data_IF_963066216650
#
_entry.id   IF_963066216650
#
_cell.length_a   1.000
_cell.length_b   1.000
_cell.length_c   1.000
_cell.angle_alpha   90.00
_cell.angle_beta   90.00
_cell.angle_gamma   90.00
#
_symmetry.space_group_name_H-M   'P 1'
#
loop_
_entity.id
_entity.type
_entity.pdbx_description
1 polymer ?
#
# COMPACT_ATOMS: atom_id res chain seq x y z
N UNK A 1 20.13 0.58 -0.25
CA UNK A 1 20.00 1.45 -1.50
C UNK A 1 20.00 3.26 -1.27
N UNK A 2 20.23 3.48 -2.42
CA UNK A 2 20.48 5.41 -2.32
C UNK A 2 19.68 5.68 -3.43
N UNK A 3 19.21 4.99 -4.78
CA UNK A 3 18.20 5.66 -5.79
C UNK A 3 16.90 4.96 -5.49
N UNK A 4 16.15 5.64 -5.76
CA UNK A 4 14.64 5.07 -5.56
C UNK A 4 14.45 3.92 -7.12
N UNK A 5 14.86 4.61 -7.87
CA UNK A 5 14.86 3.90 -9.27
C UNK A 5 15.17 2.57 -9.24
N UNK A 6 16.62 3.09 -8.84
CA UNK A 6 17.32 1.42 -8.43
C UNK A 6 16.92 -0.02 -7.65
N UNK A 7 16.22 0.74 -6.65
CA UNK A 7 15.26 -0.08 -5.45
C UNK A 7 13.92 -0.73 -6.15
N UNK A 8 13.35 -0.07 -7.18
CA UNK A 8 12.43 -0.42 -8.09
C UNK A 8 12.80 -1.53 -8.87
N UNK A 9 13.57 -1.07 -9.95
CA UNK A 9 14.27 -1.90 -10.77
C UNK A 9 14.87 -3.62 -9.92
N UNK A 10 15.62 -3.53 -8.65
CA UNK A 10 16.11 -4.47 -7.58
C UNK A 10 14.72 -5.45 -7.70
N UNK A 11 13.70 -4.63 -7.48
CA UNK A 11 12.27 -5.73 -7.08
C UNK A 11 11.75 -5.74 -7.87
N UNK A 12 11.58 -5.24 -8.88
CA UNK A 12 10.96 -5.82 -10.28
C UNK A 12 11.88 -6.93 -11.08
N UNK A 13 12.98 -7.02 -11.46
CA UNK A 13 13.49 -7.85 -11.86
C UNK A 13 14.74 -9.08 -11.51
N UNK A 14 14.73 -9.38 -9.58
CA UNK A 14 15.36 -9.62 -9.01
C UNK A 14 14.77 -9.96 -7.68
N UNK A 15 14.35 -9.34 -6.92
CA UNK A 15 13.69 -9.95 -5.51
C UNK A 15 12.39 -10.77 -5.66
N UNK A 16 11.90 -10.29 -6.72
CA UNK A 16 10.01 -10.98 -6.74
C UNK A 16 10.43 -12.63 -7.15
N UNK A 17 11.54 -13.23 -7.71
CA UNK A 17 11.49 -14.13 -8.22
C UNK A 17 12.71 -15.06 -7.17
N UNK A 18 12.65 -14.71 -6.30
CA UNK A 18 13.06 -15.35 -4.64
C UNK A 18 11.38 -15.71 -3.96
N UNK A 19 12.15 -17.03 -3.49
CA UNK A 19 11.21 -17.73 -2.98
C UNK A 19 10.97 -16.88 -1.46
N UNK A 20 12.13 -16.25 -0.71
CA UNK A 20 11.72 -15.17 0.15
C UNK A 20 11.15 -14.13 -0.21
N UNK A 21 10.62 -13.53 -1.01
CA UNK A 21 10.26 -12.44 -1.31
C UNK A 21 8.93 -11.91 -0.58
N UNK A 22 7.72 -12.59 -0.11
CA UNK A 22 6.69 -12.13 0.58
C UNK A 22 7.22 -11.91 2.62
N UNK A 23 8.47 -12.84 3.11
CA UNK A 23 8.99 -12.71 3.88
C UNK A 23 9.66 -11.17 4.02
N UNK A 24 10.68 -10.95 2.79
CA UNK A 24 10.86 -9.53 3.02
C UNK A 24 10.19 -8.10 2.95
N UNK A 25 9.22 -8.72 2.01
CA UNK A 25 8.03 -7.44 2.38
C UNK A 25 7.89 -7.00 3.85
N UNK A 26 7.54 -7.89 4.75
CA UNK A 26 7.01 -7.62 5.55
C UNK A 26 8.17 -7.12 6.63
N UNK A 27 9.52 -7.63 6.44
CA UNK A 27 10.94 -7.21 7.05
C UNK A 27 11.19 -5.76 6.71
N UNK A 28 11.37 -5.44 5.05
CA UNK A 28 11.51 -3.74 4.74
C UNK A 28 10.60 -3.44 5.09
N UNK A 29 9.02 -3.77 4.95
CA UNK A 29 8.38 -2.92 5.32
C UNK A 29 8.30 -2.25 6.44
N UNK A 30 8.85 -2.57 7.42
CA UNK A 30 9.38 -2.96 8.91
C UNK A 30 10.15 -1.54 9.11
N UNK A 31 10.80 -1.42 8.43
CA UNK A 31 12.58 -0.84 8.27
C UNK A 31 12.15 0.61 8.78
N UNK A 32 13.13 1.32 9.46
CA UNK A 32 12.73 2.52 9.65
C UNK A 32 13.24 3.56 8.26
N UNK A 33 14.46 2.83 8.08
CA UNK A 33 14.84 3.39 7.14
C UNK A 33 14.34 3.60 5.21
N UNK A 34 14.21 4.63 4.86
CA UNK A 34 13.31 5.33 4.00
C UNK A 34 13.67 3.90 2.79
N UNK A 35 14.36 3.98 1.99
CA UNK A 35 14.43 3.08 0.55
C UNK A 35 14.39 1.80 0.86
N UNK A 36 14.74 1.09 2.62
CA UNK A 36 14.26 -0.55 2.53
C UNK A 36 12.62 -0.42 2.55
N UNK A 37 12.20 0.42 3.38
CA UNK A 37 10.95 0.46 3.81
C UNK A 37 9.76 0.60 1.75
N UNK A 38 10.77 1.07 1.40
CA UNK A 38 10.18 1.83 -0.01
C UNK A 38 10.14 -0.16 -0.99
N UNK A 39 11.27 0.08 -0.36
CA UNK A 39 11.68 -1.73 -1.23
C UNK A 39 10.59 -2.44 -0.83
N UNK A 40 10.09 -2.42 0.51
CA UNK A 40 9.07 -3.50 0.85
C UNK A 40 7.98 -3.24 0.35
N UNK A 41 7.13 -1.93 0.28
CA UNK A 41 6.57 -1.98 -0.76
C UNK A 41 6.41 -2.14 -2.42
N UNK A 42 7.06 -1.27 -2.67
CA UNK A 42 7.73 -1.53 -4.48
C UNK A 42 7.02 -3.08 -4.78
N UNK A 43 8.30 -4.16 -3.89
CA UNK A 43 8.02 -5.78 -3.84
C UNK A 43 6.70 -6.09 -3.70
N UNK A 44 5.93 -5.84 -3.12
CA UNK A 44 4.71 -6.18 -2.74
C UNK A 44 4.09 -6.12 -4.31
N UNK A 45 4.07 -4.67 -4.52
CA UNK A 45 3.44 -3.83 -5.75
C UNK A 45 3.99 -5.34 -7.29
N UNK A 46 4.59 -5.55 -7.13
CA UNK A 46 5.60 -6.34 -8.06
C UNK A 46 5.08 -7.76 -8.23
N UNK A 47 5.12 -7.95 -7.04
CA UNK A 47 4.22 -9.76 -6.56
C UNK A 47 3.19 -9.59 -6.79
N UNK A 48 2.04 -8.56 -6.34
CA UNK A 48 0.67 -8.81 -6.86
C UNK A 48 0.07 -8.52 -8.37
N UNK A 49 1.27 -8.26 -9.20
CA UNK A 49 1.20 -8.24 -10.73
C UNK A 49 1.56 -8.92 -11.21
N UNK A 50 3.03 -9.66 -10.40
CA UNK A 50 3.80 -11.00 -10.73
C UNK A 50 3.66 -12.68 -10.98
N UNK A 51 3.41 -12.74 -9.56
CA UNK A 51 3.44 -13.56 -9.04
C UNK A 51 1.99 -14.30 -9.14
N UNK A 52 1.57 -15.05 -10.51
CA UNK A 52 -0.18 -15.74 -10.77
C UNK A 52 -0.12 -16.61 -10.17
N UNK A 53 0.42 -17.16 -9.13
CA UNK A 53 0.46 -18.86 -8.39
C UNK A 53 -0.05 -18.11 -7.03
N UNK A 54 -0.19 -17.05 -6.57
CA UNK A 54 -0.29 -16.57 -5.05
C UNK A 54 -1.90 -16.93 -5.46
N UNK A 55 -2.27 -17.12 -3.90
CA UNK A 55 -3.98 -16.91 -4.06
C UNK A 55 -4.25 -15.49 -3.60
N UNK A 56 -5.45 -15.27 -3.26
CA UNK A 56 -6.52 -13.87 -2.89
C UNK A 56 -6.03 -13.81 -1.10
N UNK A 57 -5.24 -15.18 -0.70
CA UNK A 57 -5.20 -15.10 0.70
C UNK A 57 -3.72 -14.35 1.15
N UNK A 58 -3.13 -14.88 0.24
CA UNK A 58 -1.75 -14.61 0.35
C UNK A 58 -1.45 -12.48 0.44
N UNK A 59 -2.25 -12.20 -0.40
CA UNK A 59 -2.23 -10.77 -0.18
C UNK A 59 -3.04 -10.20 0.92
N UNK A 60 -4.21 -10.76 1.30
CA UNK A 60 -5.03 -9.94 2.09
C UNK A 60 -4.54 -9.46 3.24
N UNK A 61 -3.40 -10.67 3.93
CA UNK A 61 -2.68 -9.86 5.57
C UNK A 61 -1.96 -8.63 4.99
N UNK A 62 -1.93 -8.22 3.71
CA UNK A 62 -0.68 -7.12 3.52
C UNK A 62 -1.58 -5.82 3.78
N UNK A 63 -2.89 -6.44 3.44
CA UNK A 63 -3.84 -4.93 3.40
C UNK A 63 -3.36 -3.95 4.76
N UNK A 64 -3.47 -4.50 5.99
CA UNK A 64 -3.09 -3.71 7.09
C UNK A 64 -1.85 -3.07 7.33
N UNK A 65 -0.60 -3.71 6.77
CA UNK A 65 0.35 -3.03 6.68
C UNK A 65 0.78 -2.22 5.51
N UNK A 66 -0.21 -2.41 4.25
CA UNK A 66 -0.27 -1.00 3.36
C UNK A 66 -1.02 0.07 4.86
N UNK A 67 -1.64 0.06 4.77
CA UNK A 67 -2.51 0.86 6.15
C UNK A 67 -1.73 1.99 7.01
N UNK A 68 -1.14 0.91 7.58
CA UNK A 68 0.16 1.38 8.42
C UNK A 68 1.17 2.56 7.87
N UNK A 69 1.61 1.78 6.37
CA UNK A 69 2.09 2.33 5.59
C UNK A 69 1.99 3.64 4.75
N UNK A 70 0.69 4.14 5.12
CA UNK A 70 -0.34 5.29 4.54
C UNK A 70 0.13 6.40 5.48
N UNK A 71 0.69 6.03 6.72
CA UNK A 71 0.46 6.90 7.45
C UNK A 71 1.56 7.73 7.70
N UNK A 72 2.89 7.11 6.89
CA UNK A 72 4.13 7.37 6.37
C UNK A 72 4.29 8.85 5.57
N UNK A 73 4.65 10.14 6.62
CA UNK A 73 4.65 11.54 5.68
C UNK A 73 5.99 11.70 4.52
N UNK A 74 6.55 10.71 4.44
CA UNK A 74 8.20 10.37 3.23
C UNK A 74 7.35 10.03 2.39
N UNK A 75 7.53 11.51 1.18
CA UNK A 75 6.44 11.31 -0.04
C UNK A 75 6.99 9.87 -1.36
N UNK A 76 8.32 9.26 -1.00
CA UNK A 76 8.92 8.05 -1.73
C UNK A 76 8.12 6.31 -1.42
N UNK A 77 7.69 6.76 0.34
CA UNK A 77 6.99 5.65 1.05
C UNK A 77 5.82 5.83 0.08
N UNK A 78 4.93 6.96 0.55
CA UNK A 78 3.63 6.94 -0.02
C UNK A 78 3.40 6.43 -1.47
N UNK A 79 4.56 6.67 -2.39
CA UNK A 79 4.16 6.46 -3.79
C UNK A 79 4.17 5.12 -3.83
N UNK A 80 5.04 4.00 -3.35
CA UNK A 80 5.09 2.95 -3.03
C UNK A 80 4.06 1.97 -2.25
N UNK A 81 3.54 2.73 -1.55
CA UNK A 81 2.06 2.37 -0.72
C UNK A 81 0.95 2.45 -1.43
N UNK A 82 0.76 3.84 -2.18
CA UNK A 82 -0.36 3.93 -3.42
C UNK A 82 -0.60 2.26 -4.22
N UNK A 83 1.15 2.47 -5.14
CA UNK A 83 1.39 1.69 -5.93
C UNK A 83 0.52 -0.10 -5.66
N UNK A 84 1.43 -0.59 -4.29
CA UNK A 84 1.14 -1.82 -3.83
C UNK A 84 -0.42 -2.12 -3.88
N UNK A 85 -1.20 -1.04 -3.42
CA UNK A 85 -2.79 -0.55 -2.91
C UNK A 85 -3.80 -0.78 -3.99
N UNK A 86 -2.71 0.08 -5.24
CA UNK A 86 -3.51 -0.27 -6.19
C UNK A 86 -3.61 -1.39 -7.03
N UNK A 87 -2.22 -2.03 -7.31
CA UNK A 87 -2.06 -3.52 -7.94
C UNK A 87 -2.51 -4.39 -6.88
N UNK A 88 -2.68 -4.52 -5.98
CA UNK A 88 -4.07 -5.31 -5.06
C UNK A 88 -5.14 -5.28 -5.60
N UNK A 89 -5.86 -4.46 -5.87
CA UNK A 89 -6.95 -3.67 -5.60
C UNK A 89 -7.26 -4.20 -7.46
N UNK A 90 -5.91 -4.12 -8.28
CA UNK A 90 -6.37 -5.05 -9.69
C UNK A 90 -6.46 -6.18 -9.76
N UNK A 91 -5.70 -7.08 -8.99
CA UNK A 91 -5.58 -8.19 -9.06
C UNK A 91 -6.43 -9.23 -9.17
N UNK A 92 -7.08 -9.23 -8.72
CA UNK A 92 -9.13 -10.14 -8.93
C UNK A 92 -10.14 -9.48 -8.27
N UNK A 93 -10.93 -9.93 -8.70
CA UNK A 93 -12.27 -9.78 -7.92
C UNK A 93 -12.70 -10.02 -6.62
N UNK A 94 -11.92 -11.10 -6.13
CA UNK A 94 -11.98 -11.23 -4.56
C UNK A 94 -11.06 -10.52 -3.96
N UNK A 95 -10.18 -9.85 -4.36
CA UNK A 95 -9.41 -8.82 -3.59
C UNK A 95 -9.39 -7.29 -3.74
N UNK A 96 -10.30 -7.31 -5.10
CA UNK A 96 -10.96 -5.66 -5.26
C UNK A 96 -11.93 -5.02 -4.25
N UNK A 97 -13.08 -5.40 -3.42
CA UNK A 97 -13.84 -4.78 -2.52
C UNK A 97 -13.03 -4.41 -1.31
N UNK A 98 -12.16 -5.59 -1.31
CA UNK A 98 -10.91 -5.15 0.42
C UNK A 98 -10.27 -4.25 0.23
N UNK A 99 -9.61 -4.10 -0.53
CA UNK A 99 -8.58 -3.29 -1.58
C UNK A 99 -9.47 -1.78 -1.35
N UNK A 100 -10.29 -1.82 -2.38
CA UNK A 100 -11.11 -0.45 -2.03
C UNK A 100 -11.84 0.33 -0.92
N UNK A 101 -12.45 -1.09 -0.35
CA UNK A 101 -12.41 -0.53 1.33
C UNK A 101 -11.37 0.19 1.96
N UNK A 102 -10.38 -0.38 1.90
CA UNK A 102 -9.40 0.22 2.53
C UNK A 102 -8.78 2.00 2.24
N UNK A 103 -9.09 1.73 0.45
CA UNK A 103 -8.57 2.89 -0.07
C UNK A 103 -10.12 3.73 0.24
N UNK A 104 -10.79 3.49 0.33
CA UNK A 104 -11.95 5.14 0.60
C UNK A 104 -11.85 5.12 2.23
N UNK A 105 -11.91 4.45 3.05
CA UNK A 105 -11.03 4.37 4.54
C UNK A 105 -9.87 5.54 4.70
N UNK A 106 -8.76 5.07 4.30
CA UNK A 106 -7.75 6.15 4.01
C UNK A 106 -8.38 7.81 3.29
N UNK A 107 -9.43 7.67 2.48
CA UNK A 107 -9.63 8.63 1.67
C UNK A 107 -10.51 9.74 3.37
N UNK A 108 -11.11 9.28 3.82
CA UNK A 108 -12.21 9.61 4.16
C UNK A 108 -11.49 10.08 5.56
N UNK A 109 -10.65 9.23 6.50
CA UNK A 109 -10.29 9.51 7.65
C UNK A 109 -9.52 10.69 8.14
N UNK A 110 -8.98 11.77 6.81
CA UNK A 110 -8.70 13.15 6.80
C UNK A 110 -10.07 13.98 7.30
N UNK A 111 -11.33 13.74 7.17
CA UNK A 111 -12.24 14.76 7.36
C UNK A 111 -12.70 15.15 8.46
N UNK A 112 -12.41 14.52 9.56
CA UNK A 112 -13.05 14.70 11.22
C UNK A 112 -11.98 15.78 11.19
N UNK A 113 -12.83 17.23 11.09
CA UNK A 113 -12.66 18.45 11.27
C UNK A 113 -13.88 18.10 12.67
N UNK A 114 -13.74 17.53 13.77
CA UNK A 114 -14.48 17.49 14.90
C UNK A 114 -14.25 18.55 16.06
N UNK A 115 -15.15 19.48 16.28
CA UNK A 115 -14.96 20.51 17.24
C UNK A 115 -15.14 20.15 18.61
N UNK A 116 -13.65 20.59 19.71
CA UNK A 116 -14.48 20.04 21.16
C UNK A 116 -13.55 19.48 21.76
N UNK A 117 -12.58 20.02 22.53
CA UNK A 117 -12.10 19.88 24.30
C UNK A 117 -11.29 18.61 24.90
N UNK A 118 -10.47 18.91 25.27
CA UNK A 118 -9.82 18.59 26.65
C UNK A 118 -9.70 17.12 26.49
N UNK A 119 -8.29 17.12 26.85
CA UNK A 119 -7.54 16.45 27.79
C UNK A 119 -7.09 14.89 27.45
N UNK A 120 -6.18 14.19 27.33
CA UNK A 120 -5.62 13.12 28.11
C UNK A 120 -4.91 12.29 26.70
N UNK A 121 -3.44 11.81 27.54
CA UNK A 121 -2.71 10.70 26.31
C UNK A 121 -3.47 9.29 26.07
N UNK A 122 -2.91 9.20 24.84
CA UNK A 122 -3.07 8.06 24.12
C UNK A 122 -2.74 8.06 22.79
N UNK A 123 -1.38 7.95 22.39
CA UNK A 123 -0.91 7.93 21.07
C UNK A 123 -1.87 7.30 19.67
N UNK A 124 -2.88 7.78 19.55
CA UNK A 124 -3.47 8.01 17.88
C UNK A 124 -2.88 8.53 17.44
N UNK A 125 -2.15 7.31 16.50
CA UNK A 125 -1.19 8.26 14.77
C UNK A 125 -2.54 9.12 14.18
N UNK A 126 -2.02 10.62 14.00
CA UNK A 126 -2.85 11.52 13.46
C UNK A 126 -3.13 11.54 11.70
N UNK A 127 -3.98 10.20 10.89
CA UNK A 127 -3.74 10.08 9.96
C UNK A 127 -3.57 11.36 9.10
N UNK A 128 -2.55 11.45 9.01
CA UNK A 128 -1.83 12.90 8.24
C UNK A 128 -2.44 12.89 6.49
N UNK A 129 -2.08 13.84 6.08
CA UNK A 129 -2.17 14.06 4.29
C UNK A 129 -2.09 13.13 3.44
N UNK A 130 -1.28 12.31 4.18
CA UNK A 130 -0.42 11.32 2.92
C UNK A 130 -1.30 10.37 2.91
N UNK A 131 -1.97 9.71 3.71
CA UNK A 131 -3.40 8.88 3.85
C UNK A 131 -4.34 9.20 2.81
N UNK A 132 -4.49 10.17 3.65
CA UNK A 132 -5.74 11.06 2.55
C UNK A 132 -5.69 10.39 0.52
N UNK A 133 -4.48 11.70 0.68
CA UNK A 133 -3.74 11.31 -0.72
C UNK A 133 -4.02 10.06 -1.32
N UNK A 134 -2.85 9.32 -1.03
CA UNK A 134 -3.04 8.17 -1.37
C UNK A 134 -4.64 7.14 -1.33
N UNK A 135 -5.47 7.50 -0.70
CA UNK A 135 -6.79 6.80 -0.71
C UNK A 135 -7.61 7.14 -2.04
N UNK A 136 -7.50 8.77 -2.00
CA UNK A 136 -8.28 9.31 -3.18
C UNK A 136 -7.91 9.05 -4.17
N UNK A 137 -6.21 8.78 -4.46
CA UNK A 137 -5.37 7.96 -6.04
C UNK A 137 -6.14 7.05 -6.02
N UNK A 138 -6.33 5.99 -5.02
CA UNK A 138 -6.38 4.68 -4.93
C UNK A 138 -7.50 4.40 -5.52
N UNK A 139 -8.98 5.28 -4.91
CA UNK A 139 -10.20 4.99 -5.28
C UNK A 139 -10.73 5.65 -6.19
N UNK A 140 -10.07 6.62 -7.05
CA UNK A 140 -9.73 7.15 -8.02
C UNK A 140 -9.74 6.07 -9.42
N UNK A 141 -8.14 5.50 -9.46
CA UNK A 141 -8.56 4.66 -10.27
C UNK A 141 -8.67 3.53 -10.29
N UNK A 142 -9.39 2.63 -9.02
CA UNK A 142 -10.03 1.80 -9.01
C UNK A 142 -11.52 1.40 -9.42
N UNK A 143 -12.59 2.98 -9.57
CA UNK A 143 -13.67 2.70 -9.96
C UNK A 143 -13.38 3.18 -11.38
N UNK A 144 -12.87 3.46 -11.95
CA UNK A 144 -12.78 3.49 -13.18
C UNK A 144 -13.20 2.54 -14.03
N UNK A 145 -14.31 2.13 -15.22
CA UNK A 145 -14.57 1.26 -15.67
C UNK A 145 -13.65 0.45 -16.41
N UNK A 146 -12.91 1.31 -17.43
CA UNK A 146 -12.38 0.42 -17.98
C UNK A 146 -10.99 -0.95 -16.86
N UNK A 147 -10.66 -0.10 -15.90
CA UNK A 147 -9.93 -1.32 -14.21
C UNK A 147 -11.00 -1.81 -14.01
N UNK A 148 -12.44 -1.85 -13.86
CA UNK A 148 -13.44 -2.74 -13.11
C UNK A 148 -13.35 -3.82 -14.37
N UNK A 149 -13.77 -3.64 -15.45
CA UNK A 149 -14.22 -4.24 -16.72
C UNK A 149 -12.42 -5.78 -16.59
N UNK A 150 -11.55 -4.91 -16.41
CA UNK A 150 -10.29 -6.16 -16.91
C UNK A 150 -9.85 -7.03 -14.95
N UNK A 151 -10.64 -6.48 -14.21
CA UNK A 151 -10.59 -7.44 -12.64
C UNK A 151 -10.80 -8.58 -13.27
N UNK A 152 -10.40 -9.83 -13.22
CA UNK A 152 -10.69 -11.45 -13.54
C UNK A 152 -10.86 -11.65 -11.73
#
# INVERSE_FOLDING_TARGET
>A
FRLWDLCDQCCINLFRYTSYAYGKVREYAASDEEFTRRAGFALLATLAVGDKRASDDDFRPFLPLIERGAEDSRVRIGKAVNWALRQIGKRSRGLYPDALALARRLAAEGGGGGRGGGGGGGGGAKEGPAARRIGRDAVRELTLERIIARIK
#
